data_IF_419625186285
#
_entry.id   IF_419625186285
#
_cell.length_a   1.000
_cell.length_b   1.000
_cell.length_c   1.000
_cell.angle_alpha   90.00
_cell.angle_beta   90.00
_cell.angle_gamma   90.00
#
_symmetry.space_group_name_H-M   'P 1'
#
loop_
_entity.id
_entity.type
_entity.pdbx_description
1 polymer ?
#
# COMPACT_ATOMS: atom_id res chain seq x y z
N UNK A 1 -13.88 40.81 11.37
CA UNK A 1 -14.13 39.40 11.90
C UNK A 1 -14.65 38.68 11.44
N UNK A 2 -14.12 37.51 11.50
CA UNK A 2 -14.20 36.17 10.69
C UNK A 2 -15.07 35.56 11.41
N UNK A 3 -16.24 34.95 12.50
CA UNK A 3 -16.89 34.44 13.18
C UNK A 3 -16.92 32.90 12.75
N UNK A 4 -16.11 32.14 13.12
CA UNK A 4 -16.28 30.96 13.44
C UNK A 4 -17.33 30.18 13.68
N UNK A 5 -18.44 30.82 13.91
CA UNK A 5 -19.95 30.05 14.13
C UNK A 5 -20.18 30.27 12.28
N UNK A 6 -19.86 30.73 11.94
CA UNK A 6 -20.78 31.67 10.28
C UNK A 6 -19.95 30.05 9.26
N UNK A 7 -18.52 29.98 9.65
CA UNK A 7 -18.05 28.96 9.26
C UNK A 7 -18.82 27.59 9.40
N UNK A 8 -18.59 27.05 10.46
CA UNK A 8 -19.39 25.94 11.02
C UNK A 8 -21.07 26.13 9.96
N UNK A 9 -21.60 26.80 10.35
CA UNK A 9 -23.05 27.30 9.87
C UNK A 9 -22.76 27.22 8.48
N UNK A 10 -22.00 27.42 7.51
CA UNK A 10 -22.24 27.68 6.49
C UNK A 10 -21.58 25.95 5.39
N UNK A 11 -20.70 25.88 6.18
CA UNK A 11 -19.45 24.72 5.28
C UNK A 11 -20.06 23.49 6.26
N UNK A 12 -19.86 23.11 7.32
CA UNK A 12 -19.96 22.22 7.90
C UNK A 12 -21.35 21.26 8.66
N UNK A 13 -22.44 22.53 8.73
CA UNK A 13 -23.05 22.11 9.51
C UNK A 13 -24.20 20.84 8.84
N UNK A 14 -24.56 20.68 7.36
CA UNK A 14 -25.38 19.99 6.72
C UNK A 14 -24.42 18.17 6.67
N UNK A 15 -22.85 18.59 6.01
CA UNK A 15 -22.19 17.21 6.86
C UNK A 15 -21.73 16.74 8.26
N UNK A 16 -22.22 17.36 9.21
CA UNK A 16 -21.72 16.91 10.75
C UNK A 16 -23.02 16.16 11.11
N UNK A 17 -24.43 16.88 10.22
CA UNK A 17 -25.88 16.15 10.85
C UNK A 17 -25.93 15.20 9.96
N UNK A 18 -24.95 14.61 8.85
CA UNK A 18 -25.42 13.40 7.80
C UNK A 18 -24.55 12.42 8.54
N UNK A 19 -23.36 12.67 9.11
CA UNK A 19 -22.70 12.00 10.12
C UNK A 19 -23.15 11.52 11.02
N UNK A 20 -24.01 12.56 12.08
CA UNK A 20 -24.51 11.76 13.24
C UNK A 20 -25.52 10.62 13.03
N UNK A 21 -26.16 11.59 11.80
CA UNK A 21 -27.60 10.77 11.30
C UNK A 21 -27.41 9.10 11.16
N UNK A 22 -26.40 8.64 11.08
CA UNK A 22 -25.85 7.28 10.78
C UNK A 22 -25.65 6.68 11.72
N UNK A 23 -25.50 7.04 13.04
CA UNK A 23 -25.53 6.48 14.56
C UNK A 23 -26.59 7.22 15.21
N UNK A 24 -27.25 8.00 15.34
CA UNK A 24 -28.55 8.06 16.01
C UNK A 24 -29.35 8.45 15.55
N UNK A 25 -30.83 8.06 15.35
CA UNK A 25 -31.90 8.76 15.03
C UNK A 25 -32.65 9.85 16.00
N UNK A 26 -31.79 10.15 17.24
CA UNK A 26 -32.22 10.97 18.36
C UNK A 26 -32.19 12.19 18.21
N UNK A 27 -33.47 13.43 17.65
CA UNK A 27 -32.90 14.92 17.65
C UNK A 27 -32.04 15.25 18.80
N UNK A 28 -31.87 14.90 20.33
CA UNK A 28 -30.98 15.55 21.45
C UNK A 28 -29.95 15.22 21.03
N UNK A 29 -29.39 13.96 20.46
CA UNK A 29 -27.93 13.32 20.33
C UNK A 29 -27.42 14.51 19.48
N UNK A 30 -28.42 14.65 18.26
CA UNK A 30 -27.85 15.60 17.14
C UNK A 30 -27.02 17.22 17.77
N UNK A 31 -28.05 17.63 18.23
CA UNK A 31 -27.96 19.15 18.91
C UNK A 31 -27.01 19.21 19.98
N UNK A 32 -27.08 18.04 20.85
CA UNK A 32 -25.61 17.94 21.53
C UNK A 32 -23.96 17.97 21.03
N UNK A 33 -24.02 17.18 19.70
CA UNK A 33 -23.06 16.85 18.61
C UNK A 33 -22.16 17.66 18.44
N UNK A 34 -23.46 18.61 17.11
CA UNK A 34 -23.64 20.17 16.70
C UNK A 34 -23.15 21.35 17.94
N UNK A 35 -23.60 21.34 18.79
CA UNK A 35 -23.37 22.42 19.99
C UNK A 35 -21.46 21.69 20.47
N UNK A 36 -21.55 20.44 20.69
CA UNK A 36 -20.13 20.21 21.18
C UNK A 36 -19.30 20.58 19.86
N UNK A 37 -19.57 20.10 18.30
CA UNK A 37 -18.74 20.93 17.40
C UNK A 37 -18.21 22.21 17.67
N UNK A 38 -19.44 23.24 18.19
CA UNK A 38 -19.48 24.89 17.63
C UNK A 38 -18.52 24.70 18.68
N UNK A 39 -18.69 24.57 20.13
CA UNK A 39 -18.12 25.01 21.19
C UNK A 39 -16.82 24.77 20.97
N UNK A 40 -16.12 23.67 20.52
CA UNK A 40 -14.59 23.34 20.07
C UNK A 40 -14.22 23.89 19.19
N UNK A 41 -14.67 24.65 18.10
CA UNK A 41 -14.52 25.47 16.89
C UNK A 41 -14.48 26.95 17.33
N UNK A 42 -15.32 27.33 18.42
CA UNK A 42 -15.23 28.54 18.95
C UNK A 42 -13.44 28.84 19.95
N UNK A 43 -13.46 27.87 20.61
CA UNK A 43 -12.22 27.27 21.59
C UNK A 43 -10.90 27.10 20.87
N UNK A 44 -10.78 26.77 19.62
CA UNK A 44 -9.92 26.37 18.95
C UNK A 44 -9.22 27.99 18.16
N UNK A 45 -10.20 28.92 18.17
CA UNK A 45 -10.37 29.80 17.52
C UNK A 45 -9.80 30.90 18.22
N UNK A 46 -10.48 31.08 19.26
CA UNK A 46 -9.86 31.88 20.45
C UNK A 46 -8.57 31.90 20.83
N UNK A 47 -8.48 30.60 20.94
CA UNK A 47 -6.92 29.88 21.20
C UNK A 47 -6.15 30.59 20.26
N UNK A 48 -6.49 30.62 18.56
CA UNK A 48 -5.77 30.86 17.67
C UNK A 48 -5.58 32.46 17.81
N UNK A 49 -6.76 33.44 18.31
CA UNK A 49 -6.34 35.10 18.52
C UNK A 49 -5.66 35.45 19.32
N UNK A 50 -5.78 34.51 20.39
CA UNK A 50 -4.96 34.97 22.10
C UNK A 50 -3.88 34.75 21.72
N UNK A 51 -3.03 33.57 20.92
CA UNK A 51 -1.75 33.29 20.91
C UNK A 51 -1.59 33.34 19.36
N UNK A 52 -1.63 34.77 19.17
CA UNK A 52 -1.47 35.36 17.40
C UNK A 52 0.25 35.27 17.19
N UNK A 53 1.18 34.95 18.22
CA UNK A 53 2.65 34.93 18.02
C UNK A 53 3.17 33.17 18.00
N UNK A 54 2.02 32.34 18.09
CA UNK A 54 2.37 30.88 17.17
C UNK A 54 1.74 30.88 16.24
N UNK A 55 2.39 29.99 15.28
CA UNK A 55 1.72 29.43 14.18
C UNK A 55 1.02 28.30 13.96
N UNK A 56 -0.46 28.25 13.22
CA UNK A 56 -1.21 27.19 13.35
C UNK A 56 -0.78 25.88 13.94
N UNK A 57 0.25 26.15 13.17
CA UNK A 57 1.23 24.67 12.93
C UNK A 57 1.56 23.59 14.75
N UNK A 58 1.68 25.19 15.11
CA UNK A 58 2.07 24.57 16.39
C UNK A 58 1.02 24.34 17.52
N UNK A 59 0.09 25.08 17.02
CA UNK A 59 -1.09 25.03 18.13
C UNK A 59 -2.03 23.52 17.49
N UNK A 60 -1.77 23.13 16.45
CA UNK A 60 -2.44 22.36 15.48
C UNK A 60 -1.33 21.20 16.54
N UNK A 61 -0.24 21.04 16.57
CA UNK A 61 0.54 19.98 17.38
C UNK A 61 0.36 19.99 18.32
N UNK A 62 0.49 20.47 19.34
CA UNK A 62 -0.41 20.62 20.73
C UNK A 62 -1.57 20.23 20.93
N UNK A 63 -2.88 20.42 20.13
CA UNK A 63 -3.97 19.95 20.25
C UNK A 63 -3.67 18.44 19.96
N UNK A 64 -2.92 17.77 18.64
CA UNK A 64 -2.61 16.76 18.41
C UNK A 64 -2.09 15.72 19.84
N UNK A 65 -1.10 16.42 20.53
CA UNK A 65 -0.56 15.74 22.22
C UNK A 65 -1.69 15.88 22.70
N UNK A 66 -2.45 16.50 23.23
CA UNK A 66 -3.51 16.38 23.62
C UNK A 66 -4.57 15.35 23.76
N UNK A 67 -4.34 14.80 21.96
CA UNK A 67 -5.14 13.74 22.15
C UNK A 67 -4.54 12.46 21.92
N UNK A 68 -3.19 12.34 22.21
CA UNK A 68 -2.46 10.98 22.36
C UNK A 68 -3.25 10.00 22.43
N UNK A 69 -3.68 10.38 23.94
CA UNK A 69 -4.58 9.14 24.61
C UNK A 69 -5.23 7.99 23.61
N UNK A 70 -6.14 9.33 22.85
CA UNK A 70 -7.72 8.45 22.43
C UNK A 70 -7.14 7.83 21.09
N UNK A 71 -6.12 9.00 20.62
CA UNK A 71 -5.74 8.35 18.99
C UNK A 71 -4.51 7.17 18.97
N UNK A 72 -4.18 6.84 20.42
CA UNK A 72 -3.18 5.87 20.20
C UNK A 72 -4.18 4.33 20.01
N UNK A 73 -5.44 4.46 20.11
CA UNK A 73 -6.81 3.35 19.18
C UNK A 73 -6.84 3.50 18.20
N UNK A 74 -6.76 4.78 17.55
CA UNK A 74 -7.61 5.14 15.84
C UNK A 74 -6.15 4.93 15.14
N UNK A 75 -6.94 3.97 14.03
CA UNK A 75 -5.62 3.66 13.17
C UNK A 75 -6.61 3.58 11.52
N UNK A 76 -6.01 4.51 10.38
CA UNK A 76 -6.81 4.15 9.36
C UNK A 76 -5.85 4.52 8.56
N UNK A 77 -5.94 3.77 7.42
CA UNK A 77 -4.93 3.78 5.96
C UNK A 77 -5.79 4.23 4.93
N UNK A 78 -6.64 4.87 5.01
CA UNK A 78 -7.37 5.79 3.98
C UNK A 78 -7.62 7.54 4.66
N UNK A 79 -7.57 7.63 6.06
CA UNK A 79 -7.94 8.85 6.07
C UNK A 79 -6.84 9.25 7.06
N UNK A 80 -5.46 10.36 6.67
CA UNK A 80 -4.57 10.90 7.80
C UNK A 80 -5.01 11.73 9.02
N UNK A 81 -5.10 10.73 10.34
CA UNK A 81 -5.94 11.43 11.27
C UNK A 81 -4.93 12.81 11.94
N UNK A 82 -4.12 12.81 11.30
CA UNK A 82 -2.95 14.20 11.58
C UNK A 82 -3.87 15.27 11.12
N UNK A 83 -4.35 15.18 9.67
CA UNK A 83 -5.12 16.34 9.08
C UNK A 83 -6.71 16.51 8.79
N UNK A 84 -6.81 15.12 8.53
CA UNK A 84 -8.37 14.69 7.95
C UNK A 84 -8.73 15.40 6.83
N UNK A 85 -7.18 15.53 5.81
CA UNK A 85 -7.83 16.17 4.79
C UNK A 85 -6.80 15.27 3.13
N UNK A 86 -6.77 14.13 3.69
CA UNK A 86 -5.21 13.58 2.46
C UNK A 86 -5.25 12.00 3.06
N UNK A 87 -5.42 11.20 2.04
CA UNK A 87 -4.70 9.93 2.56
C UNK A 87 -3.06 9.88 2.73
N UNK A 88 -2.95 8.95 3.59
CA UNK A 88 -1.63 8.20 4.27
C UNK A 88 -0.92 7.81 3.23
N UNK A 89 0.27 8.13 3.47
CA UNK A 89 1.28 7.26 2.61
C UNK A 89 1.79 6.95 3.09
N UNK A 90 2.76 6.81 4.22
CA UNK A 90 3.67 6.68 5.25
C UNK A 90 3.17 6.11 6.33
N UNK A 91 3.54 4.40 6.67
CA UNK A 91 3.41 4.05 7.87
C UNK A 91 4.32 3.96 9.30
N UNK A 92 3.97 4.29 10.38
CA UNK A 92 4.39 4.07 11.52
C UNK A 92 5.01 2.86 12.28
N UNK A 93 5.94 2.35 13.27
CA UNK A 93 6.00 0.89 13.65
C UNK A 93 4.60 0.67 14.53
N UNK A 94 3.88 1.72 15.37
CA UNK A 94 3.34 2.13 15.91
C UNK A 94 1.61 1.62 15.26
N UNK A 95 1.88 1.76 13.58
CA UNK A 95 0.86 0.96 12.75
C UNK A 95 -0.58 2.63 12.75
N UNK A 96 0.85 3.82 13.25
CA UNK A 96 -0.20 4.92 12.66
C UNK A 96 -0.13 5.16 10.92
N UNK A 97 -0.97 6.22 10.58
CA UNK A 97 0.12 6.40 8.90
C UNK A 97 -0.74 7.74 8.77
N UNK A 98 0.67 8.94 7.97
CA UNK A 98 0.43 10.12 8.01
C UNK A 98 0.84 10.16 5.81
N UNK A 99 -0.07 11.57 5.84
CA UNK A 99 0.26 12.04 3.96
C UNK A 99 1.47 12.23 3.94
N UNK A 100 1.94 12.76 2.74
CA UNK A 100 3.18 13.38 2.76
C UNK A 100 3.49 15.22 3.04
N UNK A 101 1.94 15.05 3.08
CA UNK A 101 2.22 16.95 3.49
C UNK A 101 2.27 16.98 4.94
N UNK A 102 1.53 16.13 5.74
CA UNK A 102 1.78 15.95 7.36
C UNK A 102 3.69 15.57 7.87
N UNK A 103 4.23 14.90 6.47
CA UNK A 103 5.47 14.10 7.25
C UNK A 103 6.30 15.56 6.82
N UNK A 104 6.09 16.70 6.20
CA UNK A 104 6.58 17.95 5.53
C UNK A 104 6.18 19.24 6.72
N UNK A 105 4.66 18.93 7.07
CA UNK A 105 5.01 19.88 8.37
C UNK A 105 5.47 19.32 9.65
N UNK A 106 5.23 18.48 10.18
CA UNK A 106 5.83 18.08 11.16
C UNK A 106 7.23 17.46 11.39
N UNK A 107 7.45 17.13 10.40
CA UNK A 107 9.05 16.55 9.87
C UNK A 107 9.79 18.02 10.10
N UNK A 108 10.91 17.82 11.15
CA UNK A 108 12.64 18.69 10.44
C UNK A 108 13.28 18.11 8.83
N UNK A 109 13.28 19.20 7.95
CA UNK A 109 14.30 19.23 7.10
C UNK A 109 15.19 18.95 7.27
N UNK A 110 15.89 17.66 6.84
CA UNK A 110 17.70 17.30 6.52
C UNK A 110 18.36 18.83 6.16
N UNK A 111 19.35 19.02 7.57
CA UNK A 111 20.50 19.76 6.45
C UNK A 111 21.56 19.10 5.28
N UNK A 112 20.94 17.94 5.07
CA UNK A 112 21.95 17.50 3.87
C UNK A 112 21.10 17.09 2.57
N UNK A 113 20.05 16.89 2.81
CA UNK A 113 19.05 16.48 1.76
C UNK A 113 17.97 17.33 1.42
N UNK A 114 17.82 18.51 1.01
CA UNK A 114 16.35 19.12 0.91
C UNK A 114 15.60 17.98 0.76
N UNK A 115 15.20 17.28 0.26
CA UNK A 115 13.52 16.11 0.53
C UNK A 115 13.80 15.50 1.44
N UNK A 116 14.23 15.58 2.50
CA UNK A 116 13.81 14.24 3.42
C UNK A 116 13.87 15.16 4.83
N UNK A 117 13.18 14.14 5.43
CA UNK A 117 12.57 15.00 6.67
C UNK A 117 12.02 14.03 7.60
N UNK A 118 13.22 14.55 9.14
CA UNK A 118 13.54 13.48 10.27
C UNK A 118 12.11 13.38 10.87
N UNK A 119 11.05 12.68 11.59
CA UNK A 119 10.46 12.61 12.07
C UNK A 119 10.53 11.46 13.50
N UNK A 120 10.93 11.68 14.41
CA UNK A 120 11.56 10.85 15.36
C UNK A 120 10.52 10.11 16.23
N UNK A 121 9.04 10.82 16.28
CA UNK A 121 8.29 9.92 16.86
C UNK A 121 6.84 10.71 15.98
N UNK A 122 5.89 9.06 16.44
CA UNK A 122 4.34 9.53 15.76
C UNK A 122 3.61 10.60 16.07
N UNK A 123 3.15 11.68 15.21
CA UNK A 123 2.78 12.99 15.38
C UNK A 123 1.31 12.48 16.28
N UNK A 124 0.85 11.23 16.17
CA UNK A 124 -0.58 10.49 16.93
C UNK A 124 -0.88 9.95 17.87
N UNK A 125 0.51 9.35 18.51
CA UNK A 125 0.59 8.74 19.81
C UNK A 125 1.89 8.99 20.55
N UNK A 126 3.00 9.52 19.92
CA UNK A 126 4.27 10.25 20.34
C UNK A 126 5.00 9.42 20.53
N UNK A 127 4.55 7.87 20.18
CA UNK A 127 5.72 6.57 20.33
C UNK A 127 6.94 7.07 19.02
N UNK A 128 7.94 6.61 19.75
CA UNK A 128 9.54 6.99 18.95
C UNK A 128 9.15 5.12 18.34
N UNK A 129 10.24 5.29 17.00
CA UNK A 129 10.05 4.43 16.03
C UNK A 129 11.34 4.23 15.19
N UNK A 130 11.42 3.21 14.84
CA UNK A 130 12.72 2.97 13.80
C UNK A 130 13.14 3.77 12.85
N UNK A 131 12.31 4.06 11.97
CA UNK A 131 12.93 4.83 10.63
C UNK A 131 12.13 5.70 10.99
N UNK A 132 13.14 6.91 10.92
CA UNK A 132 12.89 8.51 11.49
C UNK A 132 13.15 9.02 10.16
N UNK A 133 13.64 9.02 8.85
CA UNK A 133 13.59 9.61 7.77
C UNK A 133 12.76 9.47 6.92
N UNK A 134 12.24 10.34 6.04
CA UNK A 134 11.34 10.24 4.87
C UNK A 134 11.78 10.93 3.71
N UNK A 135 12.10 10.54 2.85
CA UNK A 135 12.54 11.32 1.20
C UNK A 135 11.30 11.15 0.46
N UNK A 136 11.21 12.44 -0.22
CA UNK A 136 10.32 13.09 -0.92
C UNK A 136 10.80 13.62 -2.00
N UNK A 137 10.18 12.90 -3.30
CA UNK A 137 10.34 13.38 -4.48
C UNK A 137 10.63 14.70 -4.54
N UNK A 138 11.96 15.48 -5.18
CA UNK A 138 12.03 16.45 -5.38
C UNK A 138 10.92 17.33 -6.72
N UNK A 139 9.89 18.37 -6.51
CA UNK A 139 9.50 18.89 -7.50
C UNK A 139 9.80 18.98 -8.92
N UNK A 140 11.31 19.08 -9.38
CA UNK A 140 11.64 19.26 -10.55
C UNK A 140 12.25 17.92 -10.79
N UNK A 141 12.16 17.00 -10.14
CA UNK A 141 13.03 15.59 -10.10
C UNK A 141 11.81 14.63 -11.45
N UNK A 142 12.33 14.00 -12.38
CA UNK A 142 11.46 12.87 -13.04
C UNK A 142 11.12 11.64 -12.33
N UNK A 143 10.06 11.35 -12.71
CA UNK A 143 9.95 9.76 -11.75
C UNK A 143 10.38 8.58 -12.81
N UNK A 144 10.70 8.07 -11.72
CA UNK A 144 11.73 6.30 -12.32
C UNK A 144 10.88 5.41 -12.46
N UNK A 145 10.24 4.71 -13.38
CA UNK A 145 9.29 3.83 -13.22
C UNK A 145 10.09 2.31 -14.02
N UNK A 146 9.72 1.20 -12.75
CA UNK A 146 9.78 -0.10 -13.42
C UNK A 146 8.91 -0.81 -13.64
N UNK A 147 8.76 -1.54 -15.14
CA UNK A 147 7.39 -2.33 -15.13
C UNK A 147 8.04 -4.09 -15.41
N UNK A 148 8.03 -4.73 -14.72
CA UNK A 148 7.93 -6.13 -14.44
C UNK A 148 6.89 -7.11 -15.15
N UNK A 149 7.02 -7.67 -16.64
CA UNK A 149 6.20 -8.06 -16.67
C UNK A 149 5.70 -10.01 -16.30
N UNK A 150 4.70 -10.48 -16.68
CA UNK A 150 4.19 -11.74 -16.32
C UNK A 150 5.05 -12.28 -17.26
N UNK A 151 4.73 -14.27 -16.55
CA UNK A 151 5.40 -15.10 -17.94
C UNK A 151 5.90 -16.46 -16.94
N UNK A 152 5.37 -16.64 -15.60
CA UNK A 152 5.97 -18.09 -15.09
C UNK A 152 7.35 -18.04 -15.11
N UNK A 153 7.75 -19.36 -15.16
CA UNK A 153 9.06 -19.33 -14.68
C UNK A 153 10.64 -18.78 -15.45
N UNK A 154 9.60 -18.19 -16.83
CA UNK A 154 10.52 -16.90 -17.64
C UNK A 154 11.17 -15.61 -16.79
N UNK A 155 10.01 -15.20 -15.54
CA UNK A 155 10.45 -14.30 -14.57
C UNK A 155 12.34 -14.05 -14.32
N UNK A 156 12.38 -15.34 -14.78
CA UNK A 156 14.41 -15.33 -14.52
C UNK A 156 14.91 -14.54 -15.28
N UNK A 157 14.65 -14.45 -16.50
CA UNK A 157 15.09 -13.40 -17.43
C UNK A 157 15.28 -11.56 -17.24
N UNK A 158 13.97 -11.27 -16.30
CA UNK A 158 13.46 -10.46 -15.83
C UNK A 158 15.06 -9.88 -14.58
N UNK A 159 15.05 -10.92 -14.09
CA UNK A 159 15.78 -10.76 -12.52
C UNK A 159 17.46 -10.84 -13.12
N UNK A 160 17.89 -11.94 -14.43
CA UNK A 160 19.19 -12.11 -14.80
C UNK A 160 19.31 -10.41 -14.99
N UNK A 161 18.27 -10.08 -15.92
CA UNK A 161 18.33 -8.24 -16.31
C UNK A 161 18.82 -7.09 -15.27
N UNK A 162 17.88 -7.25 -14.15
CA UNK A 162 18.11 -6.75 -12.80
C UNK A 162 19.22 -7.14 -12.00
N UNK A 163 19.94 -8.07 -12.66
CA UNK A 163 21.19 -8.59 -12.12
C UNK A 163 22.49 -7.62 -12.69
N UNK A 164 22.09 -7.93 -13.62
CA UNK A 164 23.65 -6.76 -14.79
C UNK A 164 23.02 -5.35 -14.93
N UNK A 165 21.66 -4.92 -14.35
CA UNK A 165 21.22 -3.69 -14.12
C UNK A 165 22.13 -2.63 -12.92
N UNK A 166 22.19 -4.05 -11.67
CA UNK A 166 22.40 -3.70 -10.29
C UNK A 166 23.52 -3.45 -9.99
N UNK A 167 24.84 -4.17 -10.92
CA UNK A 167 25.82 -4.02 -11.09
C UNK A 167 26.50 -2.77 -11.95
N UNK A 168 25.94 -2.15 -13.00
CA UNK A 168 26.28 -0.75 -13.59
C UNK A 168 25.95 0.02 -12.61
N UNK A 169 24.92 0.15 -11.71
CA UNK A 169 24.21 1.10 -10.89
C UNK A 169 25.38 1.35 -9.88
N UNK A 170 26.13 0.06 -9.02
CA UNK A 170 26.71 -0.27 -7.91
C UNK A 170 27.72 0.92 -8.08
N UNK A 171 28.47 1.14 -9.42
CA UNK A 171 29.27 1.87 -10.21
C UNK A 171 28.82 3.47 -9.94
N UNK A 172 27.85 3.36 -10.05
CA UNK A 172 27.56 5.11 -9.45
C UNK A 172 26.81 5.49 -8.34
N UNK A 173 27.55 3.81 -7.24
CA UNK A 173 26.82 4.39 -5.98
C UNK A 173 25.31 4.07 -5.20
N UNK A 174 24.86 3.61 -6.61
CA UNK A 174 23.12 3.95 -6.49
C UNK A 174 22.48 2.06 -6.10
N UNK A 175 22.10 2.14 -4.99
CA UNK A 175 21.36 0.67 -4.72
C UNK A 175 20.45 0.47 -5.47
N UNK A 176 20.11 -0.39 -6.42
CA UNK A 176 19.27 -0.87 -7.20
C UNK A 176 17.27 -0.82 -6.21
N UNK A 177 17.22 -0.58 -5.59
CA UNK A 177 16.05 -0.96 -4.51
C UNK A 177 15.76 0.63 -4.07
N UNK A 178 16.37 1.56 -4.00
CA UNK A 178 16.37 3.04 -3.97
C UNK A 178 16.23 4.23 -5.43
N UNK A 179 16.55 3.04 -6.36
CA UNK A 179 16.53 3.73 -7.43
C UNK A 179 15.45 3.85 -8.50
N UNK A 180 14.25 3.42 -8.44
CA UNK A 180 13.41 3.52 -8.72
C UNK A 180 12.05 3.73 -7.87
N UNK A 181 11.05 4.82 -7.94
CA UNK A 181 10.50 5.63 -7.36
C UNK A 181 8.92 4.81 -7.18
N UNK A 182 9.24 4.21 -8.85
CA UNK A 182 7.87 3.31 -8.83
C UNK A 182 8.39 2.12 -9.39
N UNK A 183 8.03 1.07 -8.69
CA UNK A 183 7.60 -0.32 -9.25
C UNK A 183 6.93 -1.27 -9.63
N UNK A 184 6.05 -1.32 -10.73
CA UNK A 184 4.73 -2.36 -10.59
C UNK A 184 4.99 -3.70 -11.44
N UNK A 185 4.68 -4.84 -11.24
CA UNK A 185 5.17 -6.24 -11.58
C UNK A 185 3.74 -6.91 -11.54
N UNK A 186 3.33 -7.74 -12.75
CA UNK A 186 2.32 -8.88 -12.92
C UNK A 186 2.71 -10.28 -12.59
N UNK A 187 2.08 -10.63 -12.14
CA UNK A 187 2.48 -12.61 -11.54
C UNK A 187 4.01 -12.58 -11.48
N UNK A 188 5.04 -13.50 -11.95
CA UNK A 188 5.98 -14.01 -11.51
C UNK A 188 6.86 -12.59 -11.62
N UNK A 189 6.58 -11.03 -12.07
CA UNK A 189 7.30 -9.58 -12.20
C UNK A 189 6.36 -9.31 -10.92
N UNK A 190 5.18 -9.47 -10.19
CA UNK A 190 5.09 -9.26 -9.09
C UNK A 190 5.75 -9.75 -8.10
N UNK A 191 6.18 -11.06 -7.66
CA UNK A 191 6.85 -11.73 -7.00
C UNK A 191 8.15 -11.52 -7.00
N UNK A 192 8.83 -11.10 -7.95
CA UNK A 192 10.07 -9.84 -8.08
C UNK A 192 9.48 -8.75 -7.28
N UNK A 193 9.10 -7.91 -7.55
CA UNK A 193 8.58 -6.69 -7.13
C UNK A 193 8.54 -6.19 -5.42
N UNK A 194 8.07 -7.79 -5.23
CA UNK A 194 7.17 -7.79 -3.67
C UNK A 194 8.65 -8.29 -3.40
N UNK A 195 9.64 -9.46 -3.87
CA UNK A 195 10.66 -9.83 -3.06
C UNK A 195 12.02 -9.03 -2.95
N UNK A 196 11.83 -8.34 -4.26
CA UNK A 196 13.57 -7.32 -3.81
C UNK A 196 12.87 -6.25 -3.33
N UNK A 197 11.99 -5.26 -3.63
CA UNK A 197 11.43 -3.78 -3.46
C UNK A 197 11.04 -3.50 -1.96
N UNK A 198 9.85 -4.73 -1.55
CA UNK A 198 9.44 -4.69 -0.33
C UNK A 198 9.96 -5.53 0.90
N UNK A 199 10.48 -6.79 0.43
CA UNK A 199 11.07 -7.81 1.57
C UNK A 199 12.62 -7.72 1.55
N UNK A 200 13.16 -6.63 0.88
CA UNK A 200 14.17 -6.89 1.16
C UNK A 200 15.60 -7.87 0.64
N UNK A 201 14.82 -9.16 -0.38
CA UNK A 201 15.78 -9.76 -1.04
C UNK A 201 16.87 -9.46 -2.01
N UNK A 202 17.97 -9.52 -2.14
CA UNK A 202 19.30 -9.65 -2.79
C UNK A 202 18.72 -10.28 -3.67
N UNK A 203 19.13 -9.78 -5.40
CA UNK A 203 18.11 -10.36 -6.56
C UNK A 203 18.76 -11.70 -6.77
N UNK A 204 20.12 -11.99 -6.17
CA UNK A 204 20.58 -13.76 -5.99
C UNK A 204 19.70 -14.53 -5.28
N UNK A 205 18.70 -14.18 -4.23
CA UNK A 205 18.19 -14.38 -3.06
C UNK A 205 16.64 -14.62 -3.51
N UNK A 206 16.15 -13.94 -4.54
CA UNK A 206 15.01 -13.95 -4.96
C UNK A 206 15.07 -14.86 -6.42
N UNK A 207 16.17 -14.41 -6.84
CA UNK A 207 16.26 -16.06 -7.98
C UNK A 207 16.34 -17.45 -7.54
N UNK A 208 17.33 -17.49 -6.21
CA UNK A 208 16.98 -18.97 -5.75
C UNK A 208 15.48 -19.58 -5.09
N UNK A 209 14.96 -18.77 -4.53
CA UNK A 209 13.36 -18.73 -4.26
C UNK A 209 12.74 -19.14 -5.62
N UNK A 210 12.70 -18.20 -6.19
CA UNK A 210 12.30 -18.07 -7.71
C UNK A 210 12.30 -19.80 -8.22
N UNK A 211 13.32 -20.17 -8.01
CA UNK A 211 14.03 -21.39 -9.02
C UNK A 211 13.61 -22.46 -8.08
N UNK A 212 13.49 -22.07 -6.92
CA UNK A 212 13.10 -23.68 -5.83
C UNK A 212 11.43 -23.21 -5.40
N UNK A 213 10.82 -22.20 -5.67
CA UNK A 213 9.24 -22.80 -6.11
C UNK A 213 9.08 -23.32 -7.69
N UNK A 214 10.08 -22.62 -8.86
CA UNK A 214 9.09 -23.25 -9.87
C UNK A 214 9.43 -24.88 -9.80
N UNK A 215 10.54 -25.37 -9.02
CA UNK A 215 11.27 -26.48 -8.66
C UNK A 215 9.73 -27.52 -8.38
N UNK A 216 9.14 -26.55 -7.41
CA UNK A 216 8.38 -27.60 -6.41
C UNK A 216 6.94 -27.14 -6.74
N UNK A 217 6.65 -26.21 -7.34
CA UNK A 217 5.23 -26.34 -8.45
C UNK A 217 5.37 -26.85 -9.61
N UNK A 218 6.63 -27.12 -10.41
CA UNK A 218 6.24 -27.63 -11.61
C UNK A 218 7.19 -29.04 -12.05
N UNK A 219 7.85 -29.57 -11.49
CA UNK A 219 9.06 -30.72 -11.43
C UNK A 219 8.47 -31.48 -10.42
N UNK A 220 7.41 -31.22 -9.73
CA UNK A 220 6.97 -32.33 -8.93
C UNK A 220 6.32 -33.28 -9.87
N UNK A 221 5.86 -33.13 -11.16
CA UNK A 221 5.05 -33.74 -12.28
C UNK A 221 5.94 -34.51 -13.21
N UNK A 222 7.22 -34.30 -13.47
CA UNK A 222 8.06 -35.00 -13.96
C UNK A 222 8.64 -35.98 -13.78
N UNK A 223 8.70 -36.28 -12.21
CA UNK A 223 9.49 -37.35 -12.31
C UNK A 223 9.05 -39.06 -11.81
N UNK A 224 7.37 -38.85 -12.37
CA UNK A 224 6.61 -40.10 -12.82
C UNK A 224 6.56 -40.51 -13.90
N UNK A 225 7.08 -41.78 -14.33
CA UNK A 225 6.27 -42.73 -14.99
C UNK A 225 4.73 -42.85 -15.50
N UNK A 226 4.12 -42.20 -15.07
CA UNK A 226 2.54 -42.03 -14.82
C UNK A 226 1.77 -43.17 -15.73
N UNK A 227 1.14 -43.81 -15.53
CA UNK A 227 -0.06 -45.14 -16.01
C UNK A 227 -0.84 -44.10 -16.53
N UNK A 228 -1.30 -44.42 -18.04
CA UNK A 228 -2.36 -43.48 -18.68
C UNK A 228 -3.85 -43.60 -17.85
N UNK A 229 -4.06 -44.62 -16.95
CA UNK A 229 -4.77 -44.58 -15.81
C UNK A 229 -5.05 -43.72 -15.10
N UNK A 230 -3.15 -43.00 -14.52
CA UNK A 230 -3.00 -42.25 -13.19
C UNK A 230 -2.98 -40.90 -14.19
N UNK A 231 -3.24 -40.40 -15.46
CA UNK A 231 -2.98 -39.41 -16.19
C UNK A 231 -4.59 -39.12 -16.43
N UNK A 232 -5.13 -39.97 -16.61
CA UNK A 232 -7.06 -39.45 -16.67
C UNK A 232 -7.48 -39.09 -15.29
N UNK A 233 -6.94 -40.10 -14.29
CA UNK A 233 -7.44 -39.73 -12.83
C UNK A 233 -6.98 -38.56 -12.59
N UNK A 234 -5.75 -37.73 -13.00
CA UNK A 234 -4.90 -36.43 -12.41
C UNK A 234 -6.00 -35.70 -13.40
N UNK A 235 -6.14 -35.71 -14.85
CA UNK A 235 -6.92 -35.21 -15.23
C UNK A 235 -8.41 -34.66 -14.94
N UNK A 236 -9.13 -35.85 -14.57
CA UNK A 236 -10.50 -35.24 -13.87
C UNK A 236 -10.06 -35.21 -12.51
N UNK A 237 -9.01 -35.08 -11.63
CA UNK A 237 -8.89 -34.50 -10.45
C UNK A 237 -8.52 -32.93 -10.70
N UNK A 238 -7.87 -32.76 -11.85
CA UNK A 238 -7.65 -31.18 -12.20
C UNK A 238 -8.84 -30.26 -12.69
N UNK A 239 -9.61 -31.22 -13.27
CA UNK A 239 -11.01 -30.73 -13.60
C UNK A 239 -12.02 -30.69 -11.77
N UNK A 240 -12.18 -31.75 -11.48
CA UNK A 240 -12.93 -31.47 -10.02
C UNK A 240 -12.38 -30.77 -9.03
N UNK A 241 -10.91 -30.43 -8.91
CA UNK A 241 -10.69 -29.64 -8.40
C UNK A 241 -10.31 -28.16 -8.61
N UNK A 242 -10.36 -27.54 -9.86
CA UNK A 242 -10.53 -26.44 -10.69
C UNK A 242 -8.92 -25.75 -10.58
N UNK A 243 -8.17 -26.54 -10.60
CA UNK A 243 -6.16 -25.81 -10.49
C UNK A 243 -5.55 -27.96 -10.44
N UNK A 244 -4.41 -26.98 -11.03
CA UNK A 244 -3.08 -27.87 -10.49
C UNK A 244 -2.20 -28.20 -9.69
N UNK A 245 -1.63 -26.73 -9.80
CA UNK A 245 -0.60 -26.44 -8.31
C UNK A 245 -1.71 -25.61 -7.57
N UNK A 246 -0.74 -26.37 -6.05
CA UNK A 246 -1.08 -25.35 -4.68
C UNK A 246 -0.80 -24.47 -4.64
N UNK A 247 -1.57 -23.05 -4.04
CA UNK A 247 -0.71 -21.67 -3.89
C UNK A 247 0.14 -21.66 -2.55
N UNK A 248 0.04 -22.71 -1.86
CA UNK A 248 1.11 -22.76 -0.75
C UNK A 248 2.49 -22.58 -1.14
N UNK A 249 2.96 -23.37 -2.25
CA UNK A 249 4.92 -23.05 -2.72
C UNK A 249 5.00 -21.62 -2.69
N UNK A 250 3.49 -20.64 -3.36
CA UNK A 250 4.15 -19.36 -3.18
C UNK A 250 4.20 -18.60 -1.95
N UNK A 251 3.32 -19.10 -1.01
CA UNK A 251 3.46 -18.36 0.05
C UNK A 251 4.41 -18.52 1.28
N UNK A 252 4.88 -19.97 1.08
CA UNK A 252 5.86 -19.98 2.03
C UNK A 252 7.20 -19.62 1.36
N UNK A 253 7.22 -19.46 -0.06
CA UNK A 253 8.60 -18.59 -0.27
C UNK A 253 8.30 -17.13 0.09
N UNK A 254 7.18 -16.32 0.83
CA UNK A 254 7.22 -15.51 1.37
C UNK A 254 7.17 -15.31 3.07
N UNK A 255 7.19 -16.38 3.14
CA UNK A 255 7.22 -16.81 4.74
C UNK A 255 8.51 -16.42 5.10
N UNK A 256 8.21 -15.73 6.63
CA UNK A 256 9.93 -15.34 7.41
C UNK A 256 9.72 -16.23 8.81
N UNK A 257 10.44 -17.19 8.86
CA UNK A 257 10.40 -17.78 10.42
C UNK A 257 9.75 -17.07 11.70
N UNK A 258 8.85 -17.10 12.35
CA UNK A 258 8.49 -16.80 13.89
C UNK A 258 7.88 -14.82 13.61
N UNK A 259 7.45 -14.70 12.60
CA UNK A 259 7.45 -13.84 12.26
C UNK A 259 5.55 -13.53 11.76
N UNK A 260 4.91 -12.87 11.84
CA UNK A 260 3.82 -12.75 11.00
C UNK A 260 4.10 -12.26 9.59
N UNK A 261 2.93 -12.80 8.54
CA UNK A 261 3.24 -11.87 7.34
C UNK A 261 3.60 -10.55 6.82
N UNK A 262 4.32 -9.65 6.33
CA UNK A 262 3.90 -8.05 6.62
C UNK A 262 2.81 -7.91 5.20
N UNK A 263 2.36 -7.05 5.89
CA UNK A 263 1.09 -6.64 5.12
C UNK A 263 1.57 -5.53 3.80
N UNK A 264 1.64 -5.44 2.69
CA UNK A 264 1.10 -4.52 1.57
C UNK A 264 1.46 -3.19 2.13
N UNK A 265 0.83 -2.68 2.66
CA UNK A 265 0.73 -1.26 3.77
C UNK A 265 0.88 -0.98 4.88
N UNK A 266 2.45 -1.49 4.89
CA UNK A 266 3.47 -1.10 6.48
C UNK A 266 4.02 -0.22 6.28
N UNK A 267 5.14 0.37 7.11
CA UNK A 267 6.35 0.76 7.35
C UNK A 267 7.25 0.63 6.07
N UNK A 268 7.70 1.32 5.64
CA UNK A 268 8.74 1.21 4.60
C UNK A 268 10.30 1.24 4.99
N UNK A 269 10.48 0.43 4.49
CA UNK A 269 12.49 0.25 4.35
C UNK A 269 13.03 1.55 3.55
N UNK A 270 11.92 1.56 2.69
CA UNK A 270 12.57 2.71 1.36
C UNK A 270 11.53 3.42 0.75
N UNK A 271 11.67 4.57 0.14
CA UNK A 271 10.22 5.38 -0.56
C UNK A 271 9.84 4.92 -1.65
N UNK A 272 10.07 3.89 -1.95
CA UNK A 272 9.58 3.28 -3.32
C UNK A 272 8.26 2.65 -3.16
N UNK A 273 7.46 3.29 -4.09
CA UNK A 273 6.32 2.69 -4.08
C UNK A 273 6.07 1.24 -5.08
N UNK A 274 5.66 0.45 -4.55
CA UNK A 274 5.51 -0.96 -5.21
C UNK A 274 4.27 -1.37 -5.28
N UNK A 275 3.70 -1.67 -6.86
CA UNK A 275 2.57 -2.61 -7.09
C UNK A 275 2.57 -3.83 -8.07
N UNK A 276 1.26 -4.53 -7.66
CA UNK A 276 1.09 -5.83 -8.17
C UNK A 276 -0.15 -5.61 -8.67
N UNK A 277 -0.02 -6.42 -9.71
CA UNK A 277 -1.62 -6.14 -11.04
C UNK A 277 -2.36 -7.46 -10.46
N UNK A 278 -3.58 -7.84 -10.28
CA UNK A 278 -4.59 -8.47 -10.27
C UNK A 278 -5.77 -8.56 -11.05
N UNK A 279 -6.66 -9.58 -11.08
CA UNK A 279 -7.73 -9.59 -11.85
C UNK A 279 -8.94 -9.81 -10.81
N UNK A 280 -9.95 -9.90 -10.35
CA UNK A 280 -11.13 -10.17 -10.12
C UNK A 280 -12.09 -11.59 -10.23
N UNK A 281 -11.88 -12.45 -9.84
CA UNK A 281 -12.07 -13.60 -10.51
C UNK A 281 -13.88 -13.17 -10.97
N UNK A 282 -14.52 -13.36 -10.72
CA UNK A 282 -16.08 -12.66 -10.85
C UNK A 282 -16.49 -11.95 -12.51
N UNK A 283 -16.06 -10.76 -12.19
CA UNK A 283 -15.96 -9.99 -12.77
C UNK A 283 -14.65 -9.86 -14.36
N UNK A 284 -13.60 -9.75 -13.80
CA UNK A 284 -12.62 -9.77 -14.49
C UNK A 284 -12.17 -8.11 -14.77
N UNK A 285 -12.70 -7.61 -13.40
CA UNK A 285 -11.86 -6.11 -13.45
C UNK A 285 -10.59 -5.92 -12.76
N UNK A 286 -9.91 -5.65 -13.76
CA UNK A 286 -8.25 -5.19 -13.17
C UNK A 286 -8.38 -4.40 -11.83
N UNK A 287 -7.28 -4.96 -10.78
CA UNK A 287 -7.01 -4.53 -9.31
C UNK A 287 -5.58 -4.53 -9.54
N UNK A 288 -5.28 -3.37 -8.44
CA UNK A 288 -4.09 -2.75 -8.16
C UNK A 288 -3.70 -2.84 -6.35
N UNK A 289 -3.28 -3.99 -6.03
CA UNK A 289 -2.52 -3.90 -4.95
C UNK A 289 -1.14 -3.28 -4.62
N UNK A 290 -1.05 -2.50 -3.54
CA UNK A 290 -0.17 -2.17 -3.48
C UNK A 290 0.54 -0.98 -1.99
N UNK A 291 1.88 -1.13 -1.86
CA UNK A 291 2.10 -0.63 -0.63
C UNK A 291 1.88 1.12 -0.55
N UNK A 292 0.94 2.18 -1.54
CA UNK A 292 1.00 3.26 -1.00
C UNK A 292 -0.60 3.05 -1.23
N UNK A 293 -1.15 4.61 -1.24
CA UNK A 293 -2.05 5.24 -1.37
C UNK A 293 -2.54 5.54 -2.73
N UNK A 294 -1.74 6.54 -3.07
CA UNK A 294 -1.70 7.54 -4.43
C UNK A 294 -3.17 8.47 -4.43
N UNK A 295 -3.53 8.46 -3.61
CA UNK A 295 -4.72 9.69 -3.80
C UNK A 295 -5.59 8.85 -4.37
N UNK A 296 -7.23 9.67 -4.71
CA UNK A 296 -8.78 9.23 -4.97
C UNK A 296 -8.66 8.79 -6.22
N UNK A 297 -8.73 7.54 -7.03
CA UNK A 297 -9.04 7.51 -8.25
C UNK A 297 -10.48 7.70 -8.95
N UNK A 298 -10.64 8.03 -10.27
CA UNK A 298 -12.16 8.36 -10.15
C UNK A 298 -12.91 7.68 -10.46
N UNK A 299 -14.42 7.50 -10.38
CA UNK A 299 -15.20 7.21 -10.59
C UNK A 299 -15.26 5.82 -11.85
N UNK A 300 -14.48 6.26 -12.64
CA UNK A 300 -14.64 5.41 -13.99
C UNK A 300 -13.50 4.67 -14.05
N UNK A 301 -12.46 4.68 -13.39
CA UNK A 301 -10.82 4.31 -13.24
C UNK A 301 -10.91 3.03 -14.13
N UNK A 302 -10.13 2.67 -14.97
CA UNK A 302 -10.04 1.32 -15.45
C UNK A 302 -9.79 -0.05 -14.92
N UNK A 303 -9.14 0.07 -13.76
CA UNK A 303 -8.72 -0.80 -12.37
C UNK A 303 -9.52 0.09 -11.31
N UNK A 304 -9.25 -0.97 -10.46
CA UNK A 304 -9.41 -0.73 -8.97
C UNK A 304 -8.41 -0.83 -8.10
N UNK A 305 -7.48 0.24 -7.42
CA UNK A 305 -7.03 0.49 -6.12
C UNK A 305 -7.27 -0.07 -4.97
N UNK A 306 -6.98 -1.49 -4.43
CA UNK A 306 -7.56 -2.17 -3.07
C UNK A 306 -6.67 -1.99 -2.06
N UNK A 307 -7.44 -1.85 -0.81
CA UNK A 307 -7.03 -1.24 0.18
C UNK A 307 -8.23 -1.26 1.64
N UNK A 308 -7.78 -2.11 2.14
CA UNK A 308 -8.19 -2.13 3.55
C UNK A 308 -8.27 -1.25 4.37
N UNK A 309 -9.25 -0.73 4.52
CA UNK A 309 -9.71 0.18 5.91
C UNK A 309 -8.81 0.92 7.03
N UNK A 310 -7.84 -0.70 7.62
CA UNK A 310 -6.64 -0.38 8.51
C UNK A 310 -5.61 -1.66 8.17
N UNK A 311 -4.47 -0.89 9.17
CA UNK A 311 -3.36 -2.41 8.64
C UNK A 311 -3.99 -3.70 8.77
N UNK A 312 -3.93 -4.18 10.24
CA UNK A 312 -4.48 -5.54 10.58
C UNK A 312 -5.13 -6.23 9.52
N UNK A 313 -6.15 -5.45 8.66
CA UNK A 313 -6.86 -5.91 7.63
C UNK A 313 -6.51 -6.31 5.91
N UNK A 314 -5.63 -5.32 5.83
CA UNK A 314 -4.63 -5.27 4.84
C UNK A 314 -4.19 -6.47 4.46
N UNK A 315 -4.21 -6.45 2.82
CA UNK A 315 -3.40 -7.29 2.23
C UNK A 315 -1.97 -7.80 2.28
N UNK A 316 -1.75 -9.39 3.13
CA UNK A 316 -0.44 -9.62 2.67
C UNK A 316 0.64 -9.57 1.74
N UNK A 317 1.91 -9.51 1.87
CA UNK A 317 2.70 -9.63 0.76
C UNK A 317 2.43 -10.88 -0.22
N UNK A 318 2.98 -12.20 1.11
CA UNK A 318 2.63 -13.23 0.40
C UNK A 318 1.30 -13.41 -0.80
N UNK A 319 0.14 -12.74 0.19
CA UNK A 319 -1.48 -13.21 -0.72
C UNK A 319 -1.23 -12.30 -1.91
N UNK A 320 -0.96 -11.22 -1.57
CA UNK A 320 -0.63 -10.30 -2.98
C UNK A 320 0.14 -10.76 -4.59
N UNK A 321 1.21 -11.92 -3.88
CA UNK A 321 2.23 -12.36 -4.61
C UNK A 321 1.31 -13.56 -5.22
N UNK A 322 0.43 -14.38 -4.83
CA UNK A 322 -0.54 -14.98 -5.17
C UNK A 322 -1.52 -14.58 -6.23
N UNK A 323 -2.15 -13.70 -5.15
CA UNK A 323 -3.39 -12.95 -6.20
C UNK A 323 -3.07 -12.49 -8.07
N UNK A 324 -1.08 -11.81 -7.63
CA UNK A 324 -1.16 -11.59 -8.60
C UNK A 324 -0.78 -12.76 -9.95
N UNK A 325 -0.23 -14.16 -9.42
CA UNK A 325 0.32 -14.94 -9.85
C UNK A 325 -0.78 -16.11 -10.34
N UNK A 326 -2.19 -16.31 -10.00
CA UNK A 326 -2.72 -17.47 -9.63
C UNK A 326 -3.52 -17.68 -10.96
N UNK A 327 -2.76 -18.02 -12.27
CA UNK A 327 -3.23 -18.01 -13.30
C UNK A 327 -4.60 -19.13 -13.54
N UNK A 328 -5.40 -19.12 -14.05
CA UNK A 328 -6.44 -19.66 -14.26
C UNK A 328 -6.01 -21.16 -15.11
N UNK A 329 -6.42 -22.08 -14.30
CA UNK A 329 -5.90 -23.91 -14.71
C UNK A 329 -4.70 -24.02 -14.18
N UNK A 330 -3.70 -22.81 -13.82
CA UNK A 330 -2.66 -23.35 -13.10
C UNK A 330 -2.91 -23.40 -11.78
N UNK A 331 -3.37 -22.27 -11.21
CA UNK A 331 -3.41 -21.99 -9.49
C UNK A 331 -4.78 -21.52 -9.50
N UNK A 332 -5.39 -22.16 -7.99
CA UNK A 332 -6.79 -21.46 -8.17
C UNK A 332 -6.76 -20.26 -7.49
N UNK A 333 -8.07 -19.56 -8.30
CA UNK A 333 -7.98 -18.14 -7.40
C UNK A 333 -8.60 -17.87 -6.13
N UNK A 334 -7.33 -17.01 -5.36
CA UNK A 334 -7.04 -16.78 -3.97
C UNK A 334 -8.38 -15.50 -3.48
N UNK A 335 -9.08 -16.25 -2.25
CA UNK A 335 -10.28 -15.55 -1.90
C UNK A 335 -9.63 -14.67 -0.64
N UNK A 336 -9.58 -13.91 -0.60
CA UNK A 336 -9.51 -12.56 0.41
C UNK A 336 -10.51 -12.15 1.35
N UNK A 337 -10.49 -12.88 2.62
CA UNK A 337 -11.45 -12.00 3.03
C UNK A 337 -11.72 -10.83 3.39
N UNK A 338 -13.12 -10.88 3.78
CA UNK A 338 -13.21 -9.01 3.17
C UNK A 338 -13.00 -7.86 2.31
N UNK A 339 -12.61 -8.47 1.19
CA UNK A 339 -12.33 -8.35 -0.15
C UNK A 339 -12.78 -8.52 -1.13
N UNK A 340 -12.36 -9.78 -2.06
CA UNK A 340 -12.75 -9.97 -3.00
C UNK A 340 -12.29 -11.25 -3.62
N UNK A 341 -12.67 -12.36 -4.40
CA UNK A 341 -11.83 -12.99 -5.12
C UNK A 341 -10.93 -12.21 -6.16
N UNK A 342 -9.53 -13.08 -6.31
CA UNK A 342 -8.77 -12.60 -7.27
C UNK A 342 -7.63 -13.35 -8.10
N UNK A 343 -7.40 -13.00 -9.38
CA UNK A 343 -6.75 -14.42 -10.24
C UNK A 343 -5.69 -13.47 -10.67
N UNK A 344 -4.69 -14.11 -11.12
CA UNK A 344 -3.56 -13.45 -12.12
C UNK A 344 -3.74 -12.51 -13.05
N UNK A 345 -3.00 -11.53 -12.84
CA UNK A 345 -3.64 -10.40 -13.75
C UNK A 345 -3.07 -10.14 -14.89
N UNK A 346 -1.88 -11.06 -15.37
CA UNK A 346 -1.86 -11.32 -16.67
C UNK A 346 -2.92 -12.00 -17.76
N UNK A 347 -4.07 -12.28 -17.04
CA UNK A 347 -5.43 -11.97 -18.15
C UNK A 347 -5.61 -10.69 -18.86
N UNK A 348 -5.39 -9.71 -18.22
CA UNK A 348 -6.01 -8.30 -18.59
C UNK A 348 -4.64 -7.40 -18.75
N UNK A 349 -4.02 -7.36 -17.97
CA UNK A 349 -2.79 -6.70 -18.06
C UNK A 349 -1.31 -7.95 -17.27
N UNK A 350 -0.49 -8.41 -18.53
CA UNK A 350 0.67 -8.72 -18.29
C UNK A 350 2.35 -8.37 -18.22
N UNK A 351 1.74 -6.89 -19.15
CA UNK A 351 2.84 -6.18 -19.00
C UNK A 351 1.94 -4.54 -18.34
N UNK A 352 2.38 -4.78 -17.36
CA UNK A 352 2.08 -3.76 -16.41
C UNK A 352 2.45 -2.18 -16.34
N UNK A 353 3.10 -2.10 -17.79
CA UNK A 353 3.50 -0.79 -17.98
C UNK A 353 2.33 0.45 -18.45
N UNK A 354 0.89 0.25 -18.81
CA UNK A 354 -0.19 1.18 -18.87
C UNK A 354 -0.50 1.55 -17.83
N UNK A 355 -0.95 0.20 -16.70
CA UNK A 355 -1.77 0.67 -14.98
C UNK A 355 -0.41 1.52 -14.50
N UNK A 356 1.37 1.04 -14.32
CA UNK A 356 1.79 2.11 -14.17
C UNK A 356 2.29 3.70 -14.70
N UNK A 357 1.61 3.86 -15.83
CA UNK A 357 1.46 5.03 -16.33
C UNK A 357 0.27 5.78 -15.78
N UNK A 358 -0.83 4.90 -15.39
CA UNK A 358 -2.14 6.09 -14.58
C UNK A 358 -1.51 5.82 -12.94
N UNK A 359 -1.22 4.93 -12.48
CA UNK A 359 -0.81 5.42 -11.25
C UNK A 359 -0.10 6.29 -10.87
N UNK A 360 1.29 6.24 -12.08
CA UNK A 360 2.05 7.42 -11.62
C UNK A 360 1.16 9.27 -11.89
N UNK A 361 0.15 9.31 -12.92
CA UNK A 361 -0.39 10.37 -12.64
C UNK A 361 -1.38 10.41 -11.38
N UNK A 362 -1.67 9.52 -10.95
CA UNK A 362 -2.57 9.65 -9.36
C UNK A 362 -1.93 10.30 -8.16
N UNK A 363 -0.51 9.29 -7.91
CA UNK A 363 0.39 9.23 -7.23
C UNK A 363 1.12 10.64 -7.57
N UNK A 364 1.73 11.46 -8.60
CA UNK A 364 1.99 12.40 -8.89
C UNK A 364 1.67 13.33 -9.87
N UNK A 365 0.27 13.75 -9.93
CA UNK A 365 -0.28 14.45 -10.98
C UNK A 365 -0.01 15.74 -11.30
N UNK A 366 1.62 16.09 -10.64
CA UNK A 366 2.46 17.63 -10.65
C UNK A 366 3.37 17.19 -12.01
N UNK A 367 3.83 15.93 -12.29
CA UNK A 367 5.20 15.71 -12.59
C UNK A 367 4.46 14.69 -14.21
#
# INVERSE_FOLDING_TARGET
>A
DFPPQALLEEFYTKPSQRAIEKYSSRSDDHCLFMRGIRREMETMFADFESRSDLGALHLHTEKLKSLWPRFSFFKSSKSCFACLMFMPEKVFDCGHAICNTCVRRFGRKSGTEKHSFLLPSCPLCGQSHSNVIFRLIPPTAGIRVLCLDGGGIRGVVSLTFLQHFERELYNLGCPLREFFDYVCGTSAGGFIAIGVFLMGWTLQECLFRFEDLATKTFMVEQKQKLSITQHIQRLLGAYVRDHRYDSAAIENAFRVEGRAYPRMFNPLQNDTKVAVTTTTARHNIPCVLSNYNGGQRSEGSIYHHVRADTQNHDISLSDAAVCSSAAPFFFKAKDLDNLDTYQDGGLEHNNPAFIASWECSFIWPEK
#
